data_IF_282982405731
#
_entry.id   IF_282982405731
#
_cell.length_a   1.000
_cell.length_b   1.000
_cell.length_c   1.000
_cell.angle_alpha   90.00
_cell.angle_beta   90.00
_cell.angle_gamma   90.00
#
_symmetry.space_group_name_H-M   'P 1'
#
loop_
_entity.id
_entity.type
_entity.pdbx_description
1 polymer ?
#
# COMPACT_ATOMS: atom_id res chain seq x y z
N UNK A 1 19.27 -34.59 -15.95
CA UNK A 1 18.85 -33.02 -16.52
C UNK A 1 17.25 -32.96 -16.04
N UNK A 2 16.34 -33.74 -15.69
CA UNK A 2 14.66 -33.84 -15.11
C UNK A 2 15.11 -33.23 -13.94
N UNK A 3 15.65 -33.63 -13.07
CA UNK A 3 15.72 -32.76 -11.29
C UNK A 3 16.11 -31.26 -11.23
N UNK A 4 16.72 -30.92 -12.23
CA UNK A 4 16.94 -29.54 -12.35
C UNK A 4 15.51 -28.64 -13.13
N UNK A 5 14.74 -29.22 -13.88
CA UNK A 5 13.60 -28.83 -14.29
C UNK A 5 12.39 -28.51 -13.41
N UNK A 6 12.24 -29.93 -12.64
CA UNK A 6 11.48 -29.70 -11.54
C UNK A 6 11.73 -28.22 -10.41
N UNK A 7 13.25 -28.45 -10.39
CA UNK A 7 13.63 -27.05 -9.37
C UNK A 7 13.20 -26.06 -9.80
N UNK A 8 13.58 -25.58 -11.46
CA UNK A 8 12.91 -24.44 -11.99
C UNK A 8 11.74 -24.51 -12.19
N UNK A 9 10.70 -24.81 -11.99
CA UNK A 9 9.26 -25.11 -11.93
C UNK A 9 8.37 -24.26 -10.46
N UNK A 10 9.59 -24.72 -9.30
CA UNK A 10 9.21 -24.54 -8.07
C UNK A 10 9.40 -23.15 -7.75
N UNK A 11 10.33 -22.48 -8.29
CA UNK A 11 11.22 -21.41 -8.01
C UNK A 11 10.00 -20.21 -8.81
N UNK A 12 8.95 -20.47 -10.15
CA UNK A 12 8.35 -19.73 -10.83
C UNK A 12 6.71 -19.44 -9.89
N UNK A 13 6.71 -20.16 -8.78
CA UNK A 13 5.34 -19.48 -7.71
C UNK A 13 5.24 -19.18 -6.75
N UNK A 14 6.18 -17.94 -6.24
CA UNK A 14 6.32 -16.79 -5.66
C UNK A 14 5.22 -15.93 -6.28
N UNK A 15 3.55 -16.22 -6.38
CA UNK A 15 3.11 -15.49 -6.57
C UNK A 15 2.76 -14.36 -5.97
N UNK A 16 3.19 -13.36 -6.51
CA UNK A 16 2.72 -11.63 -5.75
C UNK A 16 1.21 -11.66 -5.66
N UNK A 17 0.59 -11.87 -4.78
CA UNK A 17 -0.72 -11.91 -4.38
C UNK A 17 -0.63 -10.10 -4.58
N UNK A 18 -1.22 -9.54 -5.78
CA UNK A 18 -1.83 -8.30 -5.72
C UNK A 18 -2.86 -7.63 -5.94
N UNK A 19 -3.69 -7.33 -5.31
CA UNK A 19 -5.42 -7.43 -5.72
C UNK A 19 -5.58 -5.59 -5.19
N UNK A 20 -6.65 -5.41 -6.12
CA UNK A 20 -7.54 -3.87 -6.05
C UNK A 20 -8.08 -4.76 -4.58
N UNK A 21 -8.20 -3.84 -3.67
CA UNK A 21 -8.93 -3.36 -2.45
C UNK A 21 -10.40 -2.32 -2.64
N UNK A 22 -11.39 -3.65 -2.09
CA UNK A 22 -12.53 -2.41 -2.23
C UNK A 22 -12.26 -1.77 -0.82
N UNK A 23 -12.48 -0.46 -0.90
CA UNK A 23 -12.69 0.79 0.19
C UNK A 23 -13.87 1.87 0.21
N UNK A 24 -14.14 2.28 1.35
CA UNK A 24 -14.87 2.84 1.67
C UNK A 24 -14.47 4.19 1.82
N UNK A 25 -14.98 5.47 0.50
CA UNK A 25 -14.09 7.11 0.53
C UNK A 25 -14.42 7.61 2.36
N UNK A 26 -13.60 8.02 3.18
CA UNK A 26 -13.89 8.73 4.09
C UNK A 26 -14.17 10.74 4.32
N UNK A 27 -13.88 11.05 3.32
CA UNK A 27 -13.73 12.59 2.39
C UNK A 27 -12.84 13.01 1.56
N UNK A 28 -12.35 14.21 1.68
CA UNK A 28 -11.87 14.59 0.87
C UNK A 28 -11.97 15.28 -0.37
N UNK A 29 -11.92 16.19 -1.20
CA UNK A 29 -12.01 16.52 -2.36
C UNK A 29 -10.68 16.18 -3.61
N UNK A 30 -9.52 15.00 -3.21
CA UNK A 30 -8.64 14.42 -3.38
C UNK A 30 -9.50 12.96 -4.41
N UNK A 31 -9.05 12.92 -5.49
CA UNK A 31 -9.87 11.56 -6.75
C UNK A 31 -8.36 10.39 -6.41
N UNK A 32 -9.08 9.48 -5.94
CA UNK A 32 -8.19 8.11 -5.78
C UNK A 32 -8.55 7.19 -6.57
N UNK A 33 -7.88 7.04 -7.66
CA UNK A 33 -7.72 5.77 -8.73
C UNK A 33 -7.87 4.23 -7.94
N UNK A 34 -6.78 3.77 -7.43
CA UNK A 34 -6.66 2.92 -7.03
C UNK A 34 -6.07 2.51 -5.37
N UNK A 35 -6.48 1.35 -5.13
CA UNK A 35 -5.64 1.02 -3.60
C UNK A 35 -5.57 -0.72 -3.99
N UNK A 36 -4.12 -1.01 -4.30
CA UNK A 36 -4.51 -2.44 -4.30
C UNK A 36 -2.86 -2.82 -3.28
N UNK A 37 -3.17 -3.73 -2.67
CA UNK A 37 -2.37 -4.77 -1.59
C UNK A 37 -1.84 -5.90 -1.94
N UNK A 38 -0.76 -5.48 -1.54
CA UNK A 38 -0.05 -6.96 -1.97
C UNK A 38 1.01 -7.70 -0.45
N UNK A 39 0.51 -8.71 -0.12
CA UNK A 39 0.15 -9.68 -0.13
C UNK A 39 -1.32 -9.79 -0.15
N UNK A 40 -2.52 -10.02 -1.05
CA UNK A 40 -3.52 -9.73 -0.85
C UNK A 40 -4.41 -11.13 -2.10
N UNK A 41 -5.19 -12.08 -1.53
CA UNK A 41 -5.58 -12.77 -2.43
C UNK A 41 -6.79 -12.60 -2.57
N UNK A 42 -7.57 -12.21 -1.82
CA UNK A 42 -8.78 -12.10 -1.08
C UNK A 42 -9.80 -10.62 -0.01
N UNK A 43 -10.86 -9.83 -0.85
CA UNK A 43 -11.06 -9.35 0.02
C UNK A 43 -12.53 -9.58 1.53
N UNK A 44 -11.98 -9.47 2.70
CA UNK A 44 -11.11 -8.53 3.20
C UNK A 44 -9.66 -9.05 3.28
N UNK A 45 -8.77 -8.88 3.10
CA UNK A 45 -7.39 -9.12 3.02
C UNK A 45 -6.75 -9.63 4.29
N UNK A 46 -6.56 -11.01 4.43
CA UNK A 46 -5.85 -11.48 5.57
C UNK A 46 -4.25 -11.64 5.12
N UNK A 47 -3.79 -10.56 6.90
CA UNK A 47 -2.63 -10.14 7.02
C UNK A 47 -2.16 -11.11 7.77
N UNK A 48 -0.74 -11.84 7.67
CA UNK A 48 -0.17 -12.44 8.44
C UNK A 48 0.81 -11.87 9.27
N UNK A 49 0.88 -12.10 10.63
CA UNK A 49 1.70 -11.62 11.72
C UNK A 49 2.91 -11.73 11.43
N UNK A 50 4.07 -10.61 11.28
CA UNK A 50 5.40 -10.52 10.99
C UNK A 50 5.63 -10.76 9.87
N UNK A 51 4.92 -9.85 8.80
CA UNK A 51 5.35 -10.07 7.54
C UNK A 51 4.67 -8.53 7.62
N UNK A 52 5.13 -7.85 6.11
CA UNK A 52 5.23 -6.65 5.56
C UNK A 52 4.12 -6.84 4.33
N UNK A 53 3.44 -5.64 4.59
CA UNK A 53 1.70 -5.37 3.59
C UNK A 53 1.98 -4.21 2.95
N UNK A 54 2.38 -4.67 1.23
CA UNK A 54 2.71 -3.39 0.73
C UNK A 54 1.35 -2.82 0.11
N UNK A 55 0.96 -1.36 0.79
CA UNK A 55 -0.19 -0.66 0.31
C UNK A 55 0.08 -0.09 -1.01
N UNK A 56 -0.39 -0.15 -2.50
CA UNK A 56 0.04 0.79 -3.24
C UNK A 56 -1.50 1.77 -3.76
N UNK A 57 -0.85 3.12 -3.93
CA UNK A 57 -2.34 3.96 -4.12
C UNK A 57 -2.16 5.22 -4.96
N UNK A 58 -2.66 4.75 -6.18
CA UNK A 58 -2.90 6.16 -7.32
C UNK A 58 -3.93 6.86 -6.99
N UNK A 59 -3.67 8.19 -6.97
CA UNK A 59 -4.38 9.33 -6.83
C UNK A 59 -3.91 10.34 -7.74
N UNK A 60 -5.18 11.27 -7.99
CA UNK A 60 -4.90 12.60 -8.52
C UNK A 60 -5.21 14.10 -7.82
N UNK A 61 -3.80 14.47 -7.56
CA UNK A 61 -4.12 15.79 -6.60
C UNK A 61 -5.01 17.02 -6.73
N UNK A 62 -5.65 17.37 -6.10
CA UNK A 62 -6.29 18.13 -6.32
C UNK A 62 -6.40 19.77 -5.98
N UNK A 63 -4.92 20.00 -5.21
CA UNK A 63 -4.11 20.96 -4.90
C UNK A 63 -2.69 21.43 -5.32
N UNK A 64 -2.22 22.32 -5.93
CA UNK A 64 -0.88 22.60 -5.47
C UNK A 64 -0.53 22.69 -4.03
N UNK A 65 1.11 22.04 -3.85
CA UNK A 65 1.69 21.49 -2.25
C UNK A 65 2.85 21.32 -2.58
N UNK A 66 3.26 22.17 -1.58
CA UNK A 66 5.30 21.64 -1.39
C UNK A 66 5.26 20.23 -0.23
N UNK A 67 4.21 19.88 0.01
CA UNK A 67 4.56 19.14 0.94
C UNK A 67 3.08 17.67 0.74
N UNK A 68 3.47 16.72 1.14
CA UNK A 68 2.67 15.50 1.53
C UNK A 68 2.63 14.55 2.37
N UNK A 69 1.64 14.40 3.27
CA UNK A 69 1.75 13.87 4.64
C UNK A 69 0.74 12.38 4.35
N UNK A 70 1.13 11.01 4.57
CA UNK A 70 0.78 10.39 4.96
C UNK A 70 0.19 10.13 6.59
N UNK A 71 -1.31 10.04 6.93
CA UNK A 71 -1.93 9.46 8.31
C UNK A 71 -2.23 8.32 8.18
N UNK A 72 -1.57 7.32 8.10
CA UNK A 72 -2.17 5.91 8.65
C UNK A 72 -2.57 5.21 9.53
N UNK A 73 -3.67 5.00 9.96
CA UNK A 73 -3.79 4.21 11.23
C UNK A 73 -4.99 2.97 11.26
N UNK A 74 -4.81 2.51 12.31
CA UNK A 74 -5.20 0.96 12.45
C UNK A 74 -6.20 0.99 13.13
N UNK A 75 -7.36 0.15 13.46
CA UNK A 75 -8.57 0.36 14.37
C UNK A 75 -8.71 -1.18 14.71
N UNK A 76 -8.66 -1.06 16.01
CA UNK A 76 -8.19 -2.56 16.92
C UNK A 76 -9.44 -1.91 18.00
N UNK A 77 -9.95 -2.65 18.08
CA UNK A 77 -11.22 -2.98 19.17
C UNK A 77 -11.45 -2.14 19.07
N UNK A 78 -12.14 -1.24 18.50
CA UNK A 78 -12.67 0.69 18.68
C UNK A 78 -11.56 1.44 18.94
N UNK A 79 -10.70 0.88 19.10
CA UNK A 79 -9.30 2.09 19.00
C UNK A 79 -8.68 3.00 17.78
N UNK A 80 -8.38 3.92 17.93
CA UNK A 80 -7.66 3.68 16.23
C UNK A 80 -6.10 4.11 16.64
N UNK A 81 -5.29 3.65 16.02
CA UNK A 81 -3.45 3.97 16.33
C UNK A 81 -2.98 4.27 15.11
N UNK A 82 -1.57 4.29 15.53
CA UNK A 82 -0.71 5.17 13.99
C UNK A 82 -0.48 3.67 13.92
N UNK A 83 0.12 3.65 12.50
CA UNK A 83 1.23 2.55 11.97
C UNK A 83 2.27 2.89 12.50
N UNK A 84 3.14 1.89 13.06
CA UNK A 84 4.30 1.94 13.61
C UNK A 84 5.14 1.48 12.58
N UNK A 85 5.90 2.39 12.51
CA UNK A 85 7.21 2.68 11.21
C UNK A 85 6.94 3.12 10.04
N UNK A 86 6.36 3.46 9.90
CA UNK A 86 5.77 4.13 8.13
C UNK A 86 6.10 5.62 8.14
N UNK A 87 6.96 5.89 6.94
CA UNK A 87 7.47 6.92 6.34
C UNK A 87 5.83 7.52 6.52
N UNK A 88 6.02 9.33 6.80
CA UNK A 88 4.39 10.01 6.66
C UNK A 88 4.96 11.16 6.13
N UNK A 89 6.34 11.35 5.88
CA UNK A 89 6.08 12.29 4.70
C UNK A 89 6.53 11.93 2.83
N UNK A 90 5.55 12.05 2.12
CA UNK A 90 5.37 11.17 0.84
C UNK A 90 6.60 11.91 0.28
N UNK A 91 7.06 13.01 0.28
CA UNK A 91 8.18 14.03 -0.36
C UNK A 91 9.46 12.99 -0.34
N UNK A 92 9.85 12.66 0.49
CA UNK A 92 11.00 12.00 0.78
C UNK A 92 10.71 11.05 0.10
N UNK A 93 11.09 10.79 -1.36
CA UNK A 93 10.83 9.69 -1.91
C UNK A 93 9.76 8.79 -2.38
N UNK A 94 8.97 9.25 -1.96
CA UNK A 94 7.91 8.21 -2.25
C UNK A 94 6.95 8.86 -3.58
N UNK A 95 6.63 10.12 -3.59
CA UNK A 95 6.00 11.01 -4.40
C UNK A 95 7.37 12.36 -4.93
N UNK A 96 7.13 12.98 -5.76
CA UNK A 96 7.76 14.14 -6.67
C UNK A 96 6.88 15.04 -6.13
N UNK A 97 7.51 15.99 -5.43
CA UNK A 97 7.27 17.53 -4.57
C UNK A 97 7.98 18.30 -5.77
N UNK A 98 7.43 19.50 -5.56
CA UNK A 98 6.10 20.30 -5.50
C UNK A 98 4.85 18.96 -6.18
N UNK A 99 3.86 18.77 -4.95
CA UNK A 99 2.31 18.16 -5.90
C UNK A 99 1.84 19.43 -6.33
N UNK A 100 1.46 18.75 -7.73
CA UNK A 100 0.41 20.06 -8.82
C UNK A 100 -0.52 19.03 -8.96
N UNK A 101 -1.49 20.37 -8.79
CA UNK A 101 -3.33 20.17 -9.31
C UNK A 101 -3.10 19.43 -10.37
N UNK A 102 -4.08 18.05 -10.91
CA UNK A 102 -4.09 17.32 -11.57
C UNK A 102 -3.44 16.57 -12.00
N UNK A 103 -2.10 16.56 -11.71
CA UNK A 103 -1.37 15.18 -11.98
C UNK A 103 -1.74 14.47 -11.10
N UNK A 104 -1.33 13.06 -11.54
CA UNK A 104 -1.99 11.57 -11.46
C UNK A 104 0.53 11.39 -10.77
N UNK A 105 -0.33 10.84 -9.02
CA UNK A 105 0.54 10.23 -7.94
C UNK A 105 0.88 8.43 -7.94
N UNK A 106 1.42 8.32 -7.77
CA UNK A 106 1.51 6.58 -7.46
C UNK A 106 2.40 6.32 -6.08
N UNK A 107 1.60 6.05 -4.90
CA UNK A 107 2.52 6.08 -3.79
C UNK A 107 2.87 4.22 -3.41
N UNK A 108 3.62 3.89 -2.58
CA UNK A 108 3.78 2.34 -2.16
C UNK A 108 4.07 2.65 -0.50
N UNK A 109 3.72 2.21 0.13
CA UNK A 109 3.69 2.03 1.76
C UNK A 109 3.95 1.12 2.12
N UNK A 110 4.72 0.57 2.84
CA UNK A 110 5.05 -0.69 3.41
C UNK A 110 4.87 -0.48 5.04
N UNK A 111 3.74 -1.57 5.49
CA UNK A 111 3.22 -1.73 6.58
C UNK A 111 3.29 -2.85 7.17
N UNK A 112 4.61 -2.84 8.22
CA UNK A 112 4.56 -4.17 9.37
C UNK A 112 4.01 -4.76 9.61
N UNK A 113 2.96 -5.78 9.65
CA UNK A 113 2.11 -6.55 10.65
C UNK A 113 2.98 -7.00 11.78
N UNK A 114 2.58 -5.96 12.84
CA UNK A 114 2.80 -6.55 14.42
C UNK A 114 3.13 -8.51 14.54
N UNK A 115 4.20 -9.04 15.08
CA UNK A 115 4.59 -10.77 15.26
C UNK A 115 3.86 -11.14 16.66
N UNK A 116 3.53 -10.09 17.59
CA UNK A 116 2.90 -9.89 18.85
C UNK A 116 1.22 -10.00 19.03
#
# INVERSE_FOLDING_TARGET
MFRYVVFLLIVSAVSCQRRKAVYKPCGGSGKLISVEVEPCDSDPCVFKKGTDVKVHVTMVADQDSDTATLDARVKVFGFQMPVPGIETDLCKGTVECPVIKGRTYSATAVFPVPSL
#
